data_IF_175062987932
#
_entry.id   IF_175062987932
#
_cell.length_a   1.000
_cell.length_b   1.000
_cell.length_c   1.000
_cell.angle_alpha   90.00
_cell.angle_beta   90.00
_cell.angle_gamma   90.00
#
_symmetry.space_group_name_H-M   'P 1'
#
loop_
_entity.id
_entity.type
_entity.pdbx_description
1 polymer ?
#
# COMPACT_ATOMS: atom_id res chain seq x y z
N UNK A 1 12.54 13.47 57.87
CA UNK A 1 12.70 13.21 56.58
C UNK A 1 11.73 13.89 55.98
N UNK A 2 11.30 15.22 55.03
CA UNK A 2 10.75 15.99 54.64
C UNK A 2 10.61 15.75 53.12
N UNK A 3 9.26 14.37 52.59
CA UNK A 3 9.06 14.06 51.64
C UNK A 3 8.22 15.51 50.75
N UNK A 4 8.89 15.95 49.44
CA UNK A 4 8.43 17.08 48.92
C UNK A 4 7.73 16.56 47.64
N UNK A 5 6.75 16.41 47.96
CA UNK A 5 5.76 15.91 46.95
C UNK A 5 5.33 16.91 45.62
N UNK A 6 5.88 17.02 44.21
CA UNK A 6 5.89 18.04 43.33
C UNK A 6 4.47 17.84 42.34
N UNK A 7 3.55 18.50 42.59
CA UNK A 7 2.31 18.01 41.92
C UNK A 7 2.71 19.02 40.80
N UNK A 8 2.82 18.05 39.31
CA UNK A 8 2.68 18.93 38.24
C UNK A 8 1.50 18.65 37.24
N UNK A 9 0.86 20.03 36.68
CA UNK A 9 -0.32 20.21 36.47
C UNK A 9 0.26 19.66 34.37
N UNK A 10 0.22 18.96 34.21
CA UNK A 10 0.00 18.46 32.85
C UNK A 10 -1.20 19.02 32.13
N UNK A 11 -1.52 19.98 31.66
CA UNK A 11 -2.78 20.09 30.30
C UNK A 11 -2.20 19.57 29.09
N UNK A 12 -2.64 18.43 28.91
CA UNK A 12 -2.74 18.33 27.19
C UNK A 12 -3.99 18.88 26.51
N UNK A 13 -2.90 20.10 25.49
CA UNK A 13 -3.35 20.61 24.26
C UNK A 13 -4.36 19.77 23.59
N UNK A 14 -5.52 19.18 23.82
CA UNK A 14 -6.38 18.49 22.60
C UNK A 14 -6.51 19.12 21.21
N UNK A 15 -5.42 18.69 20.20
CA UNK A 15 -5.10 19.15 18.90
C UNK A 15 -6.55 18.79 18.58
N UNK A 16 -7.39 20.25 18.18
CA UNK A 16 -8.50 20.06 17.32
C UNK A 16 -7.63 19.61 16.21
N UNK A 17 -8.24 18.84 15.72
CA UNK A 17 -8.05 18.40 14.02
C UNK A 17 -8.61 19.40 13.52
N UNK A 18 -8.13 20.40 13.00
CA UNK A 18 -9.02 21.02 11.61
C UNK A 18 -9.60 19.80 11.00
N UNK A 19 -10.43 19.76 10.24
CA UNK A 19 -11.02 19.30 8.93
C UNK A 19 -10.09 19.81 8.03
N UNK A 20 -9.18 19.47 7.66
CA UNK A 20 -8.34 19.59 6.51
C UNK A 20 -8.81 18.89 5.15
N UNK A 21 -9.47 19.43 5.29
CA UNK A 21 -10.24 18.42 3.53
C UNK A 21 -8.90 17.93 2.47
N UNK A 22 -8.89 17.04 2.16
CA UNK A 22 -8.02 16.24 1.69
C UNK A 22 -8.36 17.00 0.13
N UNK A 23 -7.00 17.73 0.15
CA UNK A 23 -5.96 18.13 -0.89
C UNK A 23 -6.37 17.31 -1.83
N UNK A 24 -6.94 17.42 -3.09
CA UNK A 24 -7.13 16.28 -4.15
C UNK A 24 -5.81 16.96 -5.03
N UNK A 25 -4.95 15.71 -4.38
CA UNK A 25 -3.47 15.65 -5.26
C UNK A 25 -3.89 15.58 -6.54
N UNK A 26 -2.85 16.34 -7.26
CA UNK A 26 -3.48 16.46 -9.06
C UNK A 26 -3.15 14.81 -9.36
N UNK A 27 -4.08 14.41 -10.10
CA UNK A 27 -3.84 13.06 -10.92
C UNK A 27 -2.01 13.12 -10.91
N UNK A 28 -1.25 12.67 -10.68
CA UNK A 28 0.38 12.42 -11.27
C UNK A 28 0.49 11.68 -12.40
N UNK A 29 0.54 12.49 -13.00
CA UNK A 29 1.16 12.18 -14.92
C UNK A 29 2.59 11.11 -14.23
N UNK A 30 1.81 9.74 -14.18
CA UNK A 30 3.43 8.59 -13.69
C UNK A 30 3.47 7.45 -12.92
N UNK A 31 3.71 6.80 -13.60
CA UNK A 31 3.74 5.10 -12.44
C UNK A 31 2.91 5.05 -11.23
N UNK A 32 2.13 4.61 -10.88
CA UNK A 32 1.45 4.58 -9.61
C UNK A 32 2.58 4.12 -8.61
N UNK A 33 2.51 4.37 -7.39
CA UNK A 33 3.38 3.87 -6.40
C UNK A 33 3.64 2.39 -5.89
N UNK A 34 2.61 1.38 -6.59
CA UNK A 34 2.44 0.11 -6.61
C UNK A 34 3.61 0.16 -7.80
N UNK A 35 3.45 0.54 -9.00
CA UNK A 35 4.16 0.19 -10.29
C UNK A 35 5.64 -0.07 -9.97
N UNK A 36 5.95 1.73 -9.05
CA UNK A 36 7.43 1.82 -9.17
C UNK A 36 7.80 0.86 -8.18
N UNK A 37 7.08 0.10 -7.36
CA UNK A 37 7.50 -0.79 -6.09
C UNK A 37 7.69 -2.50 -7.12
N UNK A 38 6.93 -2.51 -7.69
CA UNK A 38 7.03 -4.06 -8.56
C UNK A 38 8.51 -3.54 -9.88
N UNK A 39 8.59 -2.69 -10.45
CA UNK A 39 9.91 -2.08 -10.68
C UNK A 39 11.25 -2.28 -10.08
N UNK A 40 11.08 -1.57 -8.82
CA UNK A 40 12.06 -1.65 -8.06
C UNK A 40 12.35 -3.03 -7.46
N UNK A 41 11.17 -4.00 -7.24
CA UNK A 41 11.53 -5.85 -7.09
C UNK A 41 12.46 -6.07 -8.19
N UNK A 42 12.07 -6.50 -9.48
CA UNK A 42 12.65 -6.76 -10.44
C UNK A 42 14.16 -6.30 -10.97
N UNK A 43 14.27 -4.70 -10.76
CA UNK A 43 15.69 -4.47 -10.63
C UNK A 43 16.52 -4.73 -9.32
N UNK A 44 15.95 -5.15 -8.06
CA UNK A 44 16.92 -6.02 -6.98
C UNK A 44 16.92 -6.77 -7.60
N UNK A 45 16.03 -7.87 -8.18
CA UNK A 45 16.63 -9.32 -8.26
C UNK A 45 17.53 -9.23 -9.43
N UNK A 46 17.21 -8.44 -10.34
CA UNK A 46 18.43 -8.15 -10.96
C UNK A 46 19.88 -7.96 -10.74
N UNK A 47 19.69 -7.12 -10.33
CA UNK A 47 21.38 -6.89 -9.14
C UNK A 47 21.40 -7.70 -8.76
N UNK A 48 21.13 -8.77 -7.73
CA UNK A 48 21.26 -9.56 -6.74
C UNK A 48 21.36 -10.89 -8.14
N UNK A 49 21.33 -11.24 -8.80
CA UNK A 49 21.68 -12.03 -10.22
C UNK A 49 23.04 -11.81 -10.67
N UNK A 50 22.91 -10.62 -11.17
CA UNK A 50 24.49 -9.86 -11.54
C UNK A 50 25.40 -10.23 -10.45
N UNK A 51 25.12 -10.41 -9.25
CA UNK A 51 26.32 -10.17 -7.75
C UNK A 51 26.26 -8.77 -7.45
N UNK A 52 25.57 -7.54 -8.16
CA UNK A 52 26.25 -6.31 -7.29
C UNK A 52 25.16 -6.18 -5.96
N UNK A 53 24.31 -6.99 -5.91
CA UNK A 53 23.86 -7.43 -4.01
C UNK A 53 24.39 -8.76 -3.64
N UNK A 54 24.38 -8.56 -2.27
CA UNK A 54 24.60 -9.93 -1.94
C UNK A 54 23.34 -10.58 -1.89
N UNK A 55 22.27 -9.60 -1.69
CA UNK A 55 20.93 -10.80 -1.06
C UNK A 55 20.17 -9.16 -0.69
N UNK A 56 19.27 -9.75 -0.11
CA UNK A 56 17.61 -9.06 0.19
C UNK A 56 18.35 -8.14 1.15
N UNK A 57 19.02 -8.53 2.30
CA UNK A 57 19.48 -7.55 3.53
C UNK A 57 20.40 -6.69 2.97
N UNK A 58 21.34 -6.67 1.88
CA UNK A 58 22.16 -6.03 1.50
C UNK A 58 21.63 -4.76 0.93
N UNK A 59 20.32 -4.82 -0.13
CA UNK A 59 19.40 -4.28 -0.29
C UNK A 59 18.64 -3.44 0.06
N UNK A 60 17.92 -3.83 1.17
CA UNK A 60 17.49 -3.39 2.67
C UNK A 60 18.62 -2.12 3.55
N UNK A 61 19.86 -2.49 3.59
CA UNK A 61 20.47 -1.50 4.08
C UNK A 61 20.55 -0.23 3.23
N UNK A 62 21.02 -0.91 1.73
CA UNK A 62 21.49 0.42 0.89
C UNK A 62 20.28 1.15 0.60
N UNK A 63 19.16 1.38 0.82
CA UNK A 63 17.99 1.63 0.71
C UNK A 63 17.16 2.21 1.86
N UNK A 64 18.02 2.42 2.86
CA UNK A 64 17.44 2.31 4.48
C UNK A 64 16.01 1.56 4.42
N UNK A 65 15.76 0.22 4.33
CA UNK A 65 14.51 -0.29 3.78
C UNK A 65 14.67 -1.09 5.82
N UNK A 66 13.96 -1.71 6.20
CA UNK A 66 13.43 -2.71 7.25
C UNK A 66 13.93 -4.26 6.48
N UNK A 67 13.95 -5.19 6.66
CA UNK A 67 14.27 -6.63 5.95
C UNK A 67 13.21 -6.66 5.47
N UNK A 68 12.08 -6.85 6.28
CA UNK A 68 10.87 -6.93 6.39
C UNK A 68 10.21 -6.16 5.29
N UNK A 69 10.17 -4.80 5.08
CA UNK A 69 9.86 -4.05 3.88
C UNK A 69 10.38 -4.57 2.67
N UNK A 70 11.82 -4.99 2.58
CA UNK A 70 12.71 -5.18 1.54
C UNK A 70 11.92 -6.62 0.76
N UNK A 71 11.88 -8.01 1.78
CA UNK A 71 10.99 -8.96 1.71
C UNK A 71 9.45 -8.70 0.81
N UNK A 72 8.45 -7.91 1.36
CA UNK A 72 7.50 -7.53 0.75
C UNK A 72 7.33 -6.86 -0.50
N UNK A 73 8.32 -5.76 -1.12
CA UNK A 73 8.96 -5.47 -2.14
C UNK A 73 9.33 -6.84 -2.54
N UNK A 74 10.23 -7.96 -2.56
CA UNK A 74 10.33 -8.77 -3.81
C UNK A 74 9.83 -9.90 -4.02
N UNK A 75 8.46 -9.98 -2.77
CA UNK A 75 7.60 -11.08 -3.01
C UNK A 75 6.72 -10.29 -4.15
N UNK A 76 6.95 -9.41 -4.43
CA UNK A 76 5.98 -8.95 -5.70
C UNK A 76 6.55 -9.25 -7.06
N UNK A 77 7.53 -9.77 -7.14
CA UNK A 77 7.95 -10.76 -8.41
C UNK A 77 7.32 -12.45 -8.37
N UNK A 78 6.75 -12.41 -6.86
CA UNK A 78 6.25 -13.69 -7.47
C UNK A 78 4.44 -13.72 -7.97
N UNK A 79 4.46 -13.06 -8.02
CA UNK A 79 2.96 -12.39 -8.43
C UNK A 79 2.67 -12.92 -10.03
N UNK A 80 1.28 -13.62 -10.55
CA UNK A 80 0.93 -13.89 -11.60
C UNK A 80 1.54 -12.64 -12.69
N UNK A 81 2.14 -13.09 -14.10
CA UNK A 81 2.06 -11.60 -15.05
C UNK A 81 1.13 -11.05 -15.51
N UNK A 82 0.01 -11.66 -15.64
CA UNK A 82 -1.01 -10.61 -15.67
C UNK A 82 -1.31 -9.77 -14.60
N UNK A 83 -0.56 -10.11 -13.24
CA UNK A 83 -0.97 -9.05 -12.44
C UNK A 83 0.19 -7.95 -12.37
N UNK A 84 0.88 -8.43 -12.55
CA UNK A 84 2.23 -7.71 -12.63
C UNK A 84 2.12 -6.79 -14.32
N UNK A 85 1.52 -7.24 -15.09
CA UNK A 85 0.89 -6.58 -16.23
C UNK A 85 0.06 -5.58 -15.94
N UNK A 86 -0.80 -5.57 -15.42
CA UNK A 86 -1.93 -4.77 -14.69
C UNK A 86 -1.47 -3.80 -14.27
N UNK A 87 -0.65 -3.87 -12.73
CA UNK A 87 -0.27 -3.17 -11.78
C UNK A 87 0.92 -1.98 -12.63
N UNK A 88 1.36 -2.69 -13.84
CA UNK A 88 2.64 -1.77 -14.41
C UNK A 88 2.30 -0.51 -15.75
N UNK A 89 0.96 -1.35 -16.11
CA UNK A 89 0.50 -0.61 -16.85
C UNK A 89 -1.32 0.48 -15.93
N UNK A 90 -1.18 0.07 -15.00
CA UNK A 90 -2.07 1.61 -14.20
C UNK A 90 -3.38 0.91 -14.07
N UNK A 91 -3.73 -0.05 -14.51
CA UNK A 91 -5.23 -0.88 -14.96
C UNK A 91 -5.97 -0.93 -13.70
N UNK A 92 -4.75 -1.79 -12.51
CA UNK A 92 -5.06 -2.19 -11.05
C UNK A 92 -4.44 -0.87 -10.26
N UNK A 93 -4.72 -0.78 -9.32
CA UNK A 93 -3.97 -0.38 -8.21
C UNK A 93 -4.38 -1.00 -6.81
N UNK A 94 -3.82 -1.94 -6.62
CA UNK A 94 -4.11 -2.93 -5.35
C UNK A 94 -3.39 -2.23 -4.23
N UNK A 95 -3.88 -2.43 -2.78
CA UNK A 95 -3.61 -2.24 -1.93
C UNK A 95 -2.53 -3.33 -1.28
N UNK A 96 -1.25 -2.97 -0.15
CA UNK A 96 -0.46 -4.12 0.51
C UNK A 96 -0.92 -5.16 0.83
N UNK A 97 -2.58 -4.95 1.44
CA UNK A 97 -3.62 -6.44 1.88
C UNK A 97 -3.51 -6.90 0.81
N UNK A 98 -4.19 -6.43 0.21
CA UNK A 98 -4.54 -7.48 -1.49
C UNK A 98 -3.56 -8.16 -2.00
N UNK A 99 -1.87 -7.56 -2.01
CA UNK A 99 -1.05 -8.20 -2.56
C UNK A 99 -0.88 -9.36 -1.77
N UNK A 100 -0.58 -9.18 -0.39
CA UNK A 100 -0.43 -10.22 0.10
C UNK A 100 -1.48 -11.12 0.25
N UNK A 101 -2.75 -11.36 0.49
CA UNK A 101 -3.71 -12.25 0.07
C UNK A 101 -3.65 -12.93 -1.17
N UNK A 102 -3.32 -12.37 -2.38
CA UNK A 102 -2.87 -13.04 -3.27
C UNK A 102 -1.69 -13.94 -3.37
N UNK A 103 -0.45 -13.15 -2.59
CA UNK A 103 0.47 -13.96 -2.56
C UNK A 103 0.50 -15.27 -1.99
N UNK A 104 -0.36 -15.29 -0.47
CA UNK A 104 -0.69 -16.81 -0.05
C UNK A 104 -0.99 -18.03 -0.81
N UNK A 105 -1.07 -17.77 -2.12
CA UNK A 105 -1.36 -18.84 -2.79
C UNK A 105 -0.16 -19.27 -3.72
N UNK A 106 0.06 -20.32 -3.89
CA UNK A 106 1.40 -21.07 -4.23
C UNK A 106 1.57 -20.50 -6.25
N UNK A 107 -0.03 -20.86 -6.27
CA UNK A 107 0.36 -21.13 -7.87
C UNK A 107 -0.58 -19.63 -8.27
N UNK A 108 0.08 -19.13 -9.94
CA UNK A 108 -0.58 -18.57 -10.61
C UNK A 108 -2.10 -18.40 -10.68
N UNK A 109 -2.24 -19.74 -11.14
CA UNK A 109 -3.97 -20.12 -11.56
C UNK A 109 -4.85 -19.72 -9.92
N UNK A 110 -4.19 -19.77 -8.91
CA UNK A 110 -4.70 -20.02 -7.56
C UNK A 110 -5.05 -18.31 -7.20
N UNK A 111 -3.69 -17.31 -7.97
CA UNK A 111 -4.11 -16.33 -7.56
C UNK A 111 -4.79 -14.88 -8.61
N UNK A 112 -4.97 -15.74 -9.46
CA UNK A 112 -5.81 -14.90 -10.20
C UNK A 112 -7.29 -14.99 -10.32
N UNK A 113 -7.85 -15.70 -9.52
CA UNK A 113 -9.45 -15.71 -9.56
C UNK A 113 -9.50 -14.83 -7.50
N UNK A 114 -8.47 -14.87 -7.23
CA UNK A 114 -8.51 -13.68 -5.67
C UNK A 114 -7.81 -12.63 -6.04
N UNK A 115 -7.60 -12.34 -7.04
CA UNK A 115 -7.30 -11.03 -7.34
C UNK A 115 -7.89 -9.76 -8.31
N UNK A 116 -8.98 -11.14 -8.90
CA UNK A 116 -10.18 -10.25 -9.16
C UNK A 116 -11.34 -9.95 -8.47
N UNK A 117 -11.11 -11.03 -7.49
CA UNK A 117 -11.96 -10.38 -6.44
C UNK A 117 -12.04 -9.63 -5.91
N UNK A 118 -11.04 -9.49 -5.22
CA UNK A 118 -10.28 -8.34 -4.51
C UNK A 118 -10.57 -6.91 -5.16
N UNK A 119 -10.25 -6.68 -6.34
CA UNK A 119 -10.24 -5.93 -6.92
C UNK A 119 -11.90 -5.19 -7.32
N UNK A 120 -12.60 -6.21 -7.62
CA UNK A 120 -13.90 -5.80 -7.84
C UNK A 120 -14.66 -5.56 -6.54
N UNK A 121 -14.34 -6.09 -5.03
CA UNK A 121 -14.60 -5.74 -4.00
C UNK A 121 -13.99 -4.35 -3.96
N UNK A 122 -12.84 -4.14 -4.60
CA UNK A 122 -12.71 -2.30 -4.44
C UNK A 122 -13.24 -1.73 -5.26
N UNK A 123 -14.04 -1.75 -6.49
CA UNK A 123 -14.69 -1.37 -7.37
C UNK A 123 -15.59 -0.29 -6.93
N UNK A 124 -16.52 -1.48 -6.20
CA UNK A 124 -17.82 -1.63 -5.63
C UNK A 124 -17.71 -0.57 -4.29
N UNK A 125 -16.58 -0.79 -3.78
CA UNK A 125 -16.58 0.48 -2.50
C UNK A 125 -16.14 1.31 -2.96
N UNK A 126 -15.64 2.17 -4.14
CA UNK A 126 -15.63 3.10 -4.63
C UNK A 126 -16.84 4.25 -5.11
N UNK A 127 -17.14 2.69 -5.79
CA UNK A 127 -18.76 3.26 -6.49
C UNK A 127 -20.19 3.80 -5.58
N UNK A 128 -19.71 3.41 -4.32
CA UNK A 128 -20.80 3.06 -3.88
C UNK A 128 -20.38 4.85 -2.57
N UNK A 129 -19.11 4.98 -2.56
CA UNK A 129 -18.58 5.97 -2.14
C UNK A 129 -18.94 7.35 -2.46
N UNK A 130 -18.84 7.55 -3.79
CA UNK A 130 -18.75 8.08 -5.06
C UNK A 130 -20.36 9.08 -4.63
N UNK A 131 -21.74 8.15 -4.55
CA UNK A 131 -22.91 8.40 -4.77
C UNK A 131 -22.96 9.20 -3.52
N UNK A 132 -23.37 10.70 -3.21
CA UNK A 132 -23.92 11.57 -2.10
C UNK A 132 -25.22 10.97 -2.04
N UNK A 133 -25.79 10.62 -1.02
CA UNK A 133 -27.18 10.34 -0.55
C UNK A 133 -28.17 11.47 -0.51
N UNK A 134 -28.33 11.96 -1.65
CA UNK A 134 -28.96 13.57 -1.94
C UNK A 134 -30.35 13.13 -2.72
N UNK A 135 -30.97 12.11 -2.30
CA UNK A 135 -32.38 11.91 -2.61
C UNK A 135 -33.04 11.07 -1.42
N UNK A 136 -33.04 11.99 -0.35
CA UNK A 136 -34.06 11.08 1.01
C UNK A 136 -34.35 12.28 1.54
N UNK A 137 -35.17 13.87 1.00
CA UNK A 137 -36.34 14.40 1.37
C UNK A 137 -36.69 15.30 1.08
N UNK A 138 -38.25 14.49 0.02
CA UNK A 138 -38.84 15.48 -0.53
C UNK A 138 -40.04 14.64 -0.36
N UNK A 139 -40.42 14.76 0.74
CA UNK A 139 -42.25 14.44 1.48
C UNK A 139 -42.45 15.29 2.61
N UNK A 140 -43.42 16.22 2.49
CA UNK A 140 -44.17 16.68 3.03
C UNK A 140 -44.29 18.01 2.50
#
# INVERSE_FOLDING_TARGET
>A
MNSTTVKMKVSFRTCQRQDVQPKQRPKAIGPTAIARRLALAHHIEAMIANGELAGLADAAKRLGLTRARMTQIADMTLLAPQIQSAIALGEVRPNDRQLRDVLKHATWDEQRPVFERETDSQQRRRDSASYPQALGRLSS
#
